data_IF_418489741439
#
_entry.id   IF_418489741439
#
_cell.length_a   1.000
_cell.length_b   1.000
_cell.length_c   1.000
_cell.angle_alpha   90.00
_cell.angle_beta   90.00
_cell.angle_gamma   90.00
#
_symmetry.space_group_name_H-M   'P 1'
#
loop_
_entity.id
_entity.type
_entity.pdbx_description
1 polymer ?
#
# COMPACT_ATOMS: atom_id res chain seq x y z
N UNK A 1 -0.86 -5.36 8.63
CA UNK A 1 0.02 -6.69 8.81
C UNK A 1 1.48 -6.89 9.05
N UNK A 2 2.21 -7.89 8.52
CA UNK A 2 3.25 -8.05 8.94
C UNK A 2 4.60 -6.93 8.59
N UNK A 3 5.28 -7.24 7.58
CA UNK A 3 6.81 -6.69 7.39
C UNK A 3 6.97 -5.55 6.28
N UNK A 4 5.46 -5.51 5.97
CA UNK A 4 5.47 -3.97 4.68
C UNK A 4 5.45 -2.61 5.27
N UNK A 5 4.68 -2.68 6.52
CA UNK A 5 4.21 -1.60 7.28
C UNK A 5 5.63 -0.78 7.33
N UNK A 6 6.88 -1.33 7.52
CA UNK A 6 8.36 -0.86 7.68
C UNK A 6 8.52 -0.16 6.21
N UNK A 7 8.09 -0.25 5.13
CA UNK A 7 8.11 0.85 4.08
C UNK A 7 7.74 2.08 4.56
N UNK A 8 6.35 2.25 5.32
CA UNK A 8 6.10 3.66 5.78
C UNK A 8 6.81 4.00 7.33
N UNK A 9 7.32 3.30 8.13
CA UNK A 9 7.85 3.55 9.02
C UNK A 9 8.95 4.15 8.76
N UNK A 10 10.08 4.13 7.51
CA UNK A 10 11.08 4.33 6.89
C UNK A 10 10.77 5.90 6.54
N UNK A 11 9.78 5.94 5.98
CA UNK A 11 9.17 7.64 5.70
C UNK A 11 8.68 8.40 6.89
N UNK A 12 8.33 7.88 7.93
CA UNK A 12 7.54 8.40 8.94
C UNK A 12 8.86 9.12 10.21
N UNK A 13 9.83 7.95 9.79
CA UNK A 13 11.25 8.22 10.82
C UNK A 13 12.50 9.41 10.21
N UNK A 14 12.12 9.71 8.80
CA UNK A 14 12.45 10.56 7.81
C UNK A 14 12.09 11.75 7.77
N UNK A 15 10.47 11.69 7.98
CA UNK A 15 9.67 13.01 8.10
C UNK A 15 9.43 13.40 9.35
N UNK A 16 9.45 13.08 10.46
CA UNK A 16 9.22 13.00 11.93
C UNK A 16 10.32 12.73 13.12
N UNK A 17 11.64 13.25 12.62
CA UNK A 17 12.87 12.65 13.54
C UNK A 17 13.01 12.65 14.99
N UNK A 18 11.70 13.67 15.29
CA UNK A 18 11.99 13.88 16.94
C UNK A 18 10.90 13.04 17.51
N UNK A 19 10.19 11.83 16.52
CA UNK A 19 8.83 11.29 17.34
C UNK A 19 9.64 9.79 17.84
N UNK A 20 9.15 9.72 18.84
CA UNK A 20 9.10 7.79 18.97
C UNK A 20 8.12 7.13 18.54
N UNK A 21 8.65 6.29 18.03
CA UNK A 21 7.44 5.22 16.89
C UNK A 21 7.57 4.02 18.06
N UNK A 22 6.49 3.07 17.99
CA UNK A 22 6.32 1.44 18.43
C UNK A 22 5.42 1.15 17.10
N UNK A 23 6.09 0.12 16.81
CA UNK A 23 5.97 -0.63 15.39
C UNK A 23 5.20 -2.08 16.16
N UNK A 24 4.23 -2.57 15.64
CA UNK A 24 3.51 -3.66 15.74
C UNK A 24 3.37 -4.25 14.33
N UNK A 25 4.15 -5.77 13.74
CA UNK A 25 4.01 -6.48 13.11
C UNK A 25 2.79 -7.72 13.92
N UNK A 26 1.59 -7.55 13.32
CA UNK A 26 0.82 -8.99 13.42
C UNK A 26 1.06 -10.44 12.13
N UNK A 27 2.73 -10.45 12.47
CA UNK A 27 3.13 -11.43 11.35
C UNK A 27 2.88 -12.95 11.54
N UNK A 28 1.89 -13.51 12.57
CA UNK A 28 0.66 -14.13 12.56
C UNK A 28 -0.02 -14.22 12.11
N UNK A 29 -0.86 -13.39 11.57
CA UNK A 29 -2.08 -13.41 10.51
C UNK A 29 -1.80 -12.72 9.00
N UNK A 30 -0.26 -12.29 9.10
CA UNK A 30 -0.10 -11.56 7.55
C UNK A 30 -0.03 -12.56 6.54
N UNK A 31 -0.10 -12.27 5.80
CA UNK A 31 -0.60 -10.87 4.81
C UNK A 31 -2.28 -10.61 4.60
N UNK A 32 -2.71 -9.86 5.04
CA UNK A 32 -4.12 -9.39 5.08
C UNK A 32 -4.83 -9.08 3.53
N UNK A 33 -3.59 -9.03 2.54
CA UNK A 33 -4.54 -8.78 1.27
C UNK A 33 -5.71 -9.54 0.77
N UNK A 34 -5.16 -11.24 1.19
CA UNK A 34 -6.52 -12.24 0.74
C UNK A 34 -7.26 -12.89 1.77
N UNK A 35 -7.06 -12.03 2.68
CA UNK A 35 -8.38 -12.16 3.49
C UNK A 35 -9.61 -11.47 3.95
N UNK A 36 -10.33 -11.50 4.15
CA UNK A 36 -12.12 -11.14 3.80
C UNK A 36 -12.19 -9.98 5.45
N UNK A 37 -12.53 -8.64 4.50
CA UNK A 37 -12.92 -7.88 5.51
C UNK A 37 -12.54 -7.90 6.77
N UNK A 38 -13.56 -8.82 7.22
CA UNK A 38 -14.22 -8.55 8.58
C UNK A 38 -13.40 -8.93 9.88
N UNK A 39 -12.18 -10.49 8.90
CA UNK A 39 -11.16 -10.81 9.95
C UNK A 39 -9.90 -9.46 9.97
N UNK A 40 -9.89 -8.91 8.88
CA UNK A 40 -9.12 -7.67 8.62
C UNK A 40 -9.62 -6.44 9.73
N UNK A 41 -10.76 -6.17 9.77
CA UNK A 41 -10.93 -5.34 10.61
C UNK A 41 -11.22 -5.94 12.05
N UNK A 42 -11.61 -7.19 12.57
CA UNK A 42 -11.09 -7.79 14.27
C UNK A 42 -9.70 -7.46 14.14
N UNK A 43 -8.30 -8.22 13.32
CA UNK A 43 -7.15 -8.38 13.48
C UNK A 43 -6.67 -6.40 13.80
N UNK A 44 -7.15 -5.79 12.74
CA UNK A 44 -6.53 -4.36 13.07
C UNK A 44 -7.52 -3.52 14.58
N UNK A 45 -8.14 -3.95 15.19
CA UNK A 45 -9.13 -3.59 16.09
C UNK A 45 -7.69 -4.10 17.08
N UNK A 46 -7.47 -5.56 17.27
CA UNK A 46 -6.93 -6.13 18.18
C UNK A 46 -5.58 -5.45 18.50
N UNK A 47 -4.84 -5.80 17.52
CA UNK A 47 -3.65 -4.37 17.10
C UNK A 47 -3.60 -3.11 17.88
N UNK A 48 -4.63 -2.24 17.46
CA UNK A 48 -4.60 -1.24 18.12
C UNK A 48 -5.11 -1.06 19.90
N UNK A 49 -6.35 -2.14 19.84
CA UNK A 49 -6.23 -1.95 21.41
C UNK A 49 -5.11 -2.15 22.48
N UNK A 50 -4.41 -3.34 21.83
CA UNK A 50 -3.27 -3.63 22.37
C UNK A 50 -2.41 -2.55 22.60
N UNK A 51 -1.85 -1.74 21.27
CA UNK A 51 -0.90 -0.58 21.32
C UNK A 51 -1.85 0.53 22.17
N UNK A 52 -2.65 1.07 22.35
CA UNK A 52 -3.50 2.18 22.93
C UNK A 52 -3.31 1.35 24.73
N UNK A 53 -3.60 0.40 24.58
CA UNK A 53 -3.26 -0.29 26.37
C UNK A 53 -1.50 -0.53 27.08
N UNK A 54 -1.11 -0.54 25.96
CA UNK A 54 0.59 -0.73 26.46
C UNK A 54 1.52 0.64 26.33
N UNK A 55 1.27 1.24 25.63
CA UNK A 55 1.52 2.68 25.49
C UNK A 55 0.80 3.76 25.59
N UNK A 56 1.23 5.06 25.90
CA UNK A 56 1.03 6.17 25.56
C UNK A 56 0.97 6.73 24.49
N UNK A 57 0.31 6.72 23.19
CA UNK A 57 0.18 6.74 21.69
C UNK A 57 -0.75 8.13 21.25
N UNK A 58 -0.27 9.39 20.91
CA UNK A 58 -0.99 10.48 20.31
C UNK A 58 -1.46 10.31 18.93
N UNK A 59 -1.23 9.40 18.08
CA UNK A 59 -1.48 9.35 17.12
C UNK A 59 -1.32 7.42 16.53
N UNK A 60 -2.45 7.36 15.70
CA UNK A 60 -1.33 5.91 14.97
C UNK A 60 -1.50 5.88 13.36
N UNK A 61 -0.87 4.87 13.19
CA UNK A 61 -0.61 4.86 11.34
C UNK A 61 -1.08 3.43 10.83
N UNK A 62 -2.05 3.45 10.28
CA UNK A 62 -2.50 2.13 9.33
C UNK A 62 -1.59 2.28 8.21
N UNK A 63 -0.51 0.68 8.39
CA UNK A 63 0.19 0.76 7.22
C UNK A 63 0.15 -0.30 6.77
N UNK A 64 -1.47 -0.43 6.35
CA UNK A 64 -1.90 -0.86 5.32
C UNK A 64 -2.90 -0.71 4.79
N UNK A 65 -2.75 -0.77 3.23
CA UNK A 65 -3.72 -0.22 2.10
C UNK A 65 -5.43 -1.34 2.71
N UNK A 66 -4.80 -3.06 2.56
CA UNK A 66 -6.11 -3.55 3.43
C UNK A 66 -7.09 -2.91 4.18
N UNK A 67 -5.69 -2.86 5.54
CA UNK A 67 -6.79 -2.80 6.86
C UNK A 67 -7.02 -1.47 6.88
N UNK A 68 -6.95 -0.64 6.38
CA UNK A 68 -7.40 0.96 5.90
C UNK A 68 -8.33 0.85 5.44
N UNK A 69 -8.43 0.29 4.52
CA UNK A 69 -10.07 0.06 3.53
C UNK A 69 -10.99 -0.63 4.23
N UNK A 70 -11.05 -1.53 5.07
CA UNK A 70 -11.29 -2.59 5.88
C UNK A 70 -11.84 -1.72 7.18
N UNK A 71 -11.00 -1.08 7.58
CA UNK A 71 -11.17 -0.98 9.47
C UNK A 71 -10.98 0.57 9.82
N UNK A 72 -10.86 1.69 9.00
CA UNK A 72 -10.23 2.78 9.44
C UNK A 72 -11.46 4.26 9.74
N UNK A 73 -12.50 3.76 9.06
CA UNK A 73 -13.28 3.93 9.73
C UNK A 73 -13.88 3.63 10.74
N UNK A 74 -14.41 2.54 11.32
CA UNK A 74 -14.71 2.10 12.28
C UNK A 74 -13.78 2.14 13.54
N UNK A 75 -12.19 2.15 13.20
CA UNK A 75 -11.22 2.60 14.38
C UNK A 75 -11.65 3.87 14.32
N UNK A 76 -11.50 4.87 13.61
CA UNK A 76 -11.66 6.01 14.08
C UNK A 76 -13.05 6.79 14.55
N UNK A 77 -14.21 5.80 14.61
CA UNK A 77 -15.33 6.03 15.55
C UNK A 77 -15.33 5.27 17.13
N UNK A 78 -14.38 4.47 17.29
CA UNK A 78 -14.36 3.58 18.26
C UNK A 78 -12.99 3.78 18.70
N UNK A 79 -12.46 4.78 18.44
CA UNK A 79 -11.21 5.54 19.47
C UNK A 79 -11.07 6.97 19.21
N UNK A 80 -11.89 7.28 19.26
CA UNK A 80 -12.08 8.99 19.15
C UNK A 80 -11.92 9.28 20.80
N UNK A 81 -10.80 10.32 21.16
CA UNK A 81 -10.37 11.34 20.09
C UNK A 81 -8.85 10.89 19.04
N UNK A 82 -8.33 9.56 19.51
CA UNK A 82 -7.06 9.63 18.65
C UNK A 82 -6.94 9.17 17.14
N UNK A 83 -5.90 10.33 16.69
CA UNK A 83 -5.76 10.67 15.51
C UNK A 83 -5.13 9.71 14.37
N UNK A 84 -6.36 8.69 13.72
CA UNK A 84 -5.76 7.59 13.14
C UNK A 84 -5.47 8.11 11.41
N UNK A 85 -4.44 7.83 10.99
CA UNK A 85 -4.07 7.66 9.14
C UNK A 85 -4.19 6.55 9.02
N UNK A 86 -4.61 6.30 7.84
CA UNK A 86 -4.80 5.26 7.03
C UNK A 86 -3.84 5.70 5.54
N UNK A 87 -3.03 4.56 5.43
CA UNK A 87 -2.66 4.49 3.83
C UNK A 87 -3.81 4.33 2.67
N UNK A 88 -3.80 4.72 1.84
CA UNK A 88 -4.05 4.85 0.67
C UNK A 88 -3.43 4.66 -1.16
N UNK A 89 -3.60 3.50 -2.37
CA UNK A 89 -2.86 3.49 -3.24
C UNK A 89 -3.24 4.92 -3.97
N UNK A 90 -1.64 5.17 -4.16
CA UNK A 90 -1.49 7.00 -4.88
C UNK A 90 -2.19 7.83 -6.17
N UNK A 91 -3.32 6.84 -6.06
CA UNK A 91 -4.19 7.28 -7.48
C UNK A 91 -4.26 8.33 -7.96
N UNK A 92 -3.97 9.56 -7.12
CA UNK A 92 -4.61 10.86 -7.06
C UNK A 92 -3.40 11.78 -8.04
N UNK A 93 -1.97 11.54 -7.24
CA UNK A 93 -0.64 12.03 -7.46
C UNK A 93 -0.24 11.11 -8.69
N UNK A 94 -0.52 9.99 -9.25
CA UNK A 94 -0.34 9.21 -10.14
C UNK A 94 -1.06 9.45 -11.59
N UNK A 95 -2.60 9.98 -11.06
CA UNK A 95 -3.31 10.75 -12.54
C UNK A 95 -2.76 12.52 -12.95
N UNK A 96 -2.37 12.66 -11.71
CA UNK A 96 -1.67 14.20 -12.11
C UNK A 96 -0.52 14.00 -12.67
N UNK A 97 0.38 13.28 -12.32
CA UNK A 97 2.00 12.71 -12.70
C UNK A 97 1.99 12.58 -14.24
N UNK A 98 0.84 11.45 -14.71
CA UNK A 98 0.80 10.33 -15.76
C UNK A 98 0.75 11.63 -17.04
N UNK A 99 1.97 11.46 -17.84
CA UNK A 99 1.73 12.31 -19.22
C UNK A 99 1.07 11.33 -20.60
N UNK A 100 0.42 10.29 -20.52
CA UNK A 100 -0.40 9.30 -21.33
C UNK A 100 -1.05 9.12 -20.97
N UNK A 101 -1.81 9.91 -19.73
CA UNK A 101 -3.46 9.75 -18.93
C UNK A 101 -3.37 7.90 -18.41
N UNK A 102 -2.46 7.48 -18.87
CA UNK A 102 -2.73 5.56 -18.63
C UNK A 102 -1.71 4.67 -17.26
N UNK A 103 -2.46 5.08 -16.17
CA UNK A 103 -1.79 4.85 -14.92
C UNK A 103 -2.25 3.08 -14.97
N UNK A 104 -1.40 2.16 -14.29
CA UNK A 104 -1.22 0.98 -14.19
C UNK A 104 -1.12 0.93 -12.38
N UNK A 105 -2.02 -0.11 -11.87
CA UNK A 105 -1.85 0.12 -10.04
C UNK A 105 -1.85 -0.93 -9.72
N UNK A 106 -0.74 -1.62 -9.43
CA UNK A 106 -0.48 -2.74 -8.72
C UNK A 106 -1.11 -2.96 -6.73
N UNK A 107 -1.82 -3.64 -6.78
CA UNK A 107 -2.52 -3.68 -5.47
C UNK A 107 -3.02 -5.04 -4.99
N UNK A 108 -3.38 -5.40 -3.40
CA UNK A 108 -3.76 -6.96 -3.30
C UNK A 108 -5.28 -6.88 -3.71
N UNK A 109 -5.65 -8.10 -4.05
CA UNK A 109 -7.09 -8.18 -4.73
C UNK A 109 -8.32 -7.46 -3.36
N UNK A 110 -8.29 -7.59 -2.28
CA UNK A 110 -8.57 -6.86 -1.44
C UNK A 110 -9.04 -5.59 -1.32
N UNK A 111 -7.50 -4.95 -1.52
CA UNK A 111 -7.48 -3.64 -1.60
C UNK A 111 -8.37 -3.19 -3.02
N UNK A 112 -7.88 -3.75 -4.30
CA UNK A 112 -8.99 -3.70 -5.33
C UNK A 112 -10.26 -3.86 -5.30
N UNK A 113 -11.08 -4.12 -4.68
CA UNK A 113 -12.40 -4.88 -4.77
C UNK A 113 -12.88 -4.06 -3.56
N UNK A 114 -12.60 -3.60 -3.00
CA UNK A 114 -12.72 -2.41 -1.42
C UNK A 114 -13.70 -1.27 -1.85
N UNK A 115 -14.84 -0.92 -1.42
CA UNK A 115 -15.73 -0.08 -1.86
C UNK A 115 -14.88 1.74 -1.60
N UNK A 116 -13.82 1.58 -0.63
CA UNK A 116 -12.97 3.25 -0.26
C UNK A 116 -12.39 2.91 -1.59
N UNK A 117 -11.52 1.62 -2.03
CA UNK A 117 -11.00 1.95 -3.35
C UNK A 117 -11.54 2.57 -4.74
N UNK A 118 -13.03 1.58 -5.11
CA UNK A 118 -14.07 1.88 -5.69
C UNK A 118 -14.66 3.60 -5.75
N UNK A 119 -14.36 3.95 -4.79
CA UNK A 119 -14.87 5.46 -4.24
C UNK A 119 -13.96 6.21 -4.71
N UNK A 120 -12.56 5.84 -4.51
CA UNK A 120 -11.23 6.81 -4.88
C UNK A 120 -11.34 6.55 -6.53
N UNK A 121 -11.15 5.47 -6.84
CA UNK A 121 -11.26 5.42 -8.35
C UNK A 121 -12.61 6.01 -9.20
N UNK A 122 -13.65 5.83 -8.89
CA UNK A 122 -14.75 6.84 -9.37
C UNK A 122 -14.50 8.38 -9.21
N UNK A 123 -13.67 8.87 -8.09
CA UNK A 123 -13.67 10.23 -7.93
C UNK A 123 -12.47 10.91 -8.83
N UNK A 124 -11.77 9.93 -9.56
CA UNK A 124 -10.96 10.35 -10.50
C UNK A 124 -11.16 9.93 -11.96
N UNK A 125 -12.85 9.24 -12.38
CA UNK A 125 -13.13 9.33 -13.68
C UNK A 125 -13.20 10.56 -14.21
N UNK A 126 -12.51 10.31 -15.54
CA UNK A 126 -11.99 11.40 -16.49
C UNK A 126 -10.49 11.66 -16.44
N UNK A 127 -9.81 11.71 -15.56
CA UNK A 127 -8.36 12.27 -15.14
C UNK A 127 -7.33 11.37 -15.54
N UNK A 128 -7.22 10.40 -15.56
CA UNK A 128 -6.77 9.36 -16.30
C UNK A 128 -7.26 7.78 -16.18
N UNK A 129 -6.98 6.39 -17.54
CA UNK A 129 -7.62 5.92 -17.28
C UNK A 129 -6.50 4.50 -16.17
N UNK A 130 -7.50 4.03 -15.49
CA UNK A 130 -6.47 3.52 -14.80
C UNK A 130 -6.54 1.69 -15.18
N UNK A 131 -5.44 1.22 -14.97
CA UNK A 131 -5.42 -0.40 -15.53
C UNK A 131 -4.99 -1.06 -13.90
N UNK A 132 -5.96 -1.91 -13.48
CA UNK A 132 -6.08 -2.26 -12.19
C UNK A 132 -5.29 -3.91 -12.69
N UNK A 133 -4.42 -4.17 -11.60
CA UNK A 133 -3.62 -5.61 -11.76
C UNK A 133 -3.69 -5.86 -10.28
N UNK A 134 -4.48 -7.05 -10.18
CA UNK A 134 -4.09 -7.72 -8.46
C UNK A 134 -2.80 -8.72 -8.63
N UNK A 135 -2.24 -8.35 -7.13
CA UNK A 135 -0.65 -9.12 -7.26
C UNK A 135 -0.76 -9.88 -6.13
N UNK A 136 -1.77 -11.29 -6.81
CA UNK A 136 -1.90 -12.25 -5.62
C UNK A 136 -0.73 -13.13 -5.42
N UNK A 137 0.00 -13.82 -3.96
CA UNK A 137 1.00 -14.09 -3.78
C UNK A 137 2.27 -13.25 -3.58
N UNK A 138 2.70 -12.59 -4.15
CA UNK A 138 3.45 -11.42 -3.81
C UNK A 138 4.00 -10.87 -2.29
N UNK A 139 2.79 -10.16 -1.51
CA UNK A 139 2.52 -10.04 -0.49
C UNK A 139 3.55 -11.20 0.41
N UNK A 140 2.73 -12.14 -0.01
CA UNK A 140 2.92 -13.63 1.13
C UNK A 140 4.26 -13.65 0.98
N UNK A 141 5.22 -13.90 -0.59
CA UNK A 141 6.47 -14.20 -0.87
C UNK A 141 7.22 -13.21 0.36
N UNK A 142 7.08 -12.04 -0.04
CA UNK A 142 7.60 -11.35 1.10
C UNK A 142 7.76 -11.32 2.12
N UNK A 143 6.04 -11.60 3.03
CA UNK A 143 6.53 -12.03 4.40
C UNK A 143 7.23 -13.28 4.77
N UNK A 144 7.12 -14.20 4.06
CA UNK A 144 7.44 -16.06 4.40
C UNK A 144 8.68 -16.35 3.88
N UNK A 145 9.32 -15.54 2.57
CA UNK A 145 10.42 -16.33 1.81
C UNK A 145 11.47 -15.90 2.49
N UNK A 146 12.59 -17.14 1.93
CA UNK A 146 13.94 -16.17 2.55
C UNK A 146 14.72 -15.94 1.56
N UNK A 147 15.59 -14.54 1.76
CA UNK A 147 15.80 -13.72 0.49
C UNK A 147 16.53 -14.02 -0.91
N UNK A 148 16.94 -15.38 -0.68
CA UNK A 148 17.69 -15.84 -1.80
C UNK A 148 16.33 -16.29 -3.09
N UNK A 149 15.18 -17.40 -2.44
CA UNK A 149 14.13 -17.97 -2.87
C UNK A 149 12.96 -16.29 -3.13
N UNK A 150 13.17 -15.42 -2.86
CA UNK A 150 12.31 -13.96 -2.27
C UNK A 150 12.76 -13.83 -3.75
N UNK A 151 13.95 -13.12 -3.94
CA UNK A 151 14.49 -12.42 -5.15
C UNK A 151 13.93 -12.86 -6.98
N UNK A 152 13.65 -14.21 -6.42
CA UNK A 152 13.34 -15.30 -7.85
C UNK A 152 12.19 -15.22 -8.31
N UNK A 153 11.01 -15.41 -6.80
CA UNK A 153 9.52 -15.45 -7.16
C UNK A 153 9.30 -14.12 -7.07
N UNK A 154 9.76 -12.99 -6.51
CA UNK A 154 9.24 -11.48 -6.83
C UNK A 154 9.29 -11.44 -8.20
N UNK A 155 10.41 -11.55 -8.86
CA UNK A 155 11.27 -11.46 -10.10
C UNK A 155 9.68 -12.04 -11.22
N UNK A 156 9.60 -13.14 -10.45
CA UNK A 156 8.66 -13.74 -11.81
C UNK A 156 7.09 -13.66 -11.51
N UNK A 157 6.69 -13.73 -10.07
CA UNK A 157 5.31 -12.49 -10.29
C UNK A 157 5.77 -11.43 -10.69
N UNK A 158 6.21 -10.46 -10.49
CA UNK A 158 6.74 -8.86 -11.18
C UNK A 158 6.28 -9.10 -12.85
N UNK A 159 6.93 -10.03 -13.33
CA UNK A 159 6.59 -10.17 -14.96
C UNK A 159 5.52 -10.48 -15.40
N UNK A 160 5.22 -11.37 -14.70
CA UNK A 160 3.75 -11.96 -14.52
C UNK A 160 2.66 -10.66 -14.75
N UNK A 161 2.60 -10.16 -13.38
CA UNK A 161 1.64 -8.66 -13.55
C UNK A 161 1.52 -7.40 -14.62
N UNK A 162 3.34 -7.43 -14.82
CA UNK A 162 3.41 -6.00 -15.89
C UNK A 162 2.89 -6.81 -17.08
N UNK A 163 3.03 -8.02 -17.58
CA UNK A 163 3.08 -8.70 -18.69
C UNK A 163 0.89 -8.29 -18.71
N UNK A 164 0.01 -8.93 -17.94
CA UNK A 164 -1.20 -8.73 -17.92
C UNK A 164 -1.52 -7.31 -17.94
N UNK A 165 -1.16 -6.39 -17.30
CA UNK A 165 -1.53 -4.84 -16.88
C UNK A 165 -1.61 -4.50 -18.44
N UNK A 166 -0.43 -4.39 -19.22
CA UNK A 166 -0.68 -4.12 -20.62
C UNK A 166 0.86 -3.59 -20.96
N UNK A 167 0.94 -2.54 -22.06
CA UNK A 167 2.59 -1.88 -22.37
C UNK A 167 2.98 -1.17 -21.85
N UNK A 168 4.02 -0.83 -20.96
CA UNK A 168 4.67 0.04 -20.32
C UNK A 168 5.70 1.17 -21.37
N UNK A 169 5.40 2.21 -21.48
CA UNK A 169 6.01 3.14 -22.05
C UNK A 169 5.40 4.65 -21.90
N UNK A 170 6.07 5.64 -22.94
CA UNK A 170 5.72 7.18 -23.00
C UNK A 170 4.52 7.27 -24.07
N UNK A 171 4.77 6.47 -24.96
CA UNK A 171 3.50 6.66 -26.39
C UNK A 171 2.22 6.65 -25.86
N UNK A 172 1.36 7.31 -26.69
CA UNK A 172 -0.11 7.36 -26.66
C UNK A 172 -0.53 5.97 -26.43
N UNK A 173 -1.37 5.67 -24.98
CA UNK A 173 -2.09 4.28 -24.66
C UNK A 173 -1.63 3.41 -24.03
N UNK A 174 0.39 3.99 -24.02
CA UNK A 174 1.29 3.36 -23.01
C UNK A 174 1.29 3.52 -21.79
N UNK A 175 1.01 2.44 -20.40
CA UNK A 175 1.21 2.98 -19.26
C UNK A 175 2.59 3.66 -18.97
N UNK A 176 2.73 5.22 -18.20
CA UNK A 176 4.02 5.79 -18.22
C UNK A 176 4.20 5.88 -16.37
N UNK A 177 3.26 5.66 -15.75
CA UNK A 177 3.06 5.60 -14.27
C UNK A 177 2.48 4.47 -13.73
N UNK A 178 3.09 3.58 -12.45
CA UNK A 178 2.74 2.70 -11.94
C UNK A 178 2.56 3.22 -10.41
N UNK A 179 1.42 2.43 -9.97
CA UNK A 179 1.66 2.59 -8.34
C UNK A 179 1.34 1.54 -7.73
N UNK A 180 2.29 1.45 -6.95
CA UNK A 180 2.53 0.38 -5.74
C UNK A 180 1.50 0.26 -4.51
N UNK A 181 0.60 0.09 -4.90
CA UNK A 181 -0.99 0.22 -4.16
C UNK A 181 -0.65 -0.94 -2.73
N UNK A 182 0.15 -1.70 -2.54
CA UNK A 182 0.87 -2.22 -1.24
C UNK A 182 2.03 -2.17 -0.39
N UNK A 183 1.69 -2.06 0.88
CA UNK A 183 3.17 -1.57 1.34
C UNK A 183 4.40 -2.70 1.61
N UNK A 184 4.15 -3.70 1.29
CA UNK A 184 4.97 -4.90 1.04
C UNK A 184 5.69 -4.53 -0.56
N UNK A 185 5.05 -3.97 -1.62
CA UNK A 185 5.32 -4.04 -3.13
C UNK A 185 6.87 -3.38 -2.72
N UNK A 186 7.16 -2.02 -2.08
CA UNK A 186 8.55 -1.12 -2.19
C UNK A 186 9.86 -2.07 -1.13
N UNK A 187 8.97 -2.96 -0.78
CA UNK A 187 10.34 -3.96 -0.03
C UNK A 187 11.24 -4.69 -1.38
N UNK A 188 10.74 -4.88 -2.63
CA UNK A 188 11.24 -5.55 -3.68
C UNK A 188 11.05 -4.38 -4.55
N UNK A 189 11.66 -3.16 -4.50
CA UNK A 189 11.63 -1.71 -5.03
C UNK A 189 12.61 -2.29 -5.90
N UNK A 190 13.91 -2.95 -6.01
CA UNK A 190 14.73 -3.17 -7.30
C UNK A 190 14.42 -4.31 -7.81
N UNK A 191 13.88 -4.91 -7.58
CA UNK A 191 12.85 -5.91 -8.54
C UNK A 191 12.33 -5.45 -9.23
N UNK A 192 11.27 -4.33 -9.17
CA UNK A 192 10.26 -3.78 -10.02
C UNK A 192 11.09 -2.90 -10.29
N UNK A 193 11.88 -1.76 -10.59
CA UNK A 193 12.87 -1.24 -11.13
C UNK A 193 13.70 -1.72 -12.54
N UNK A 194 14.12 -3.02 -11.94
CA UNK A 194 14.58 -3.71 -13.51
C UNK A 194 14.01 -4.17 -14.20
N UNK A 195 12.80 -4.07 -13.76
CA UNK A 195 11.85 -4.82 -14.94
C UNK A 195 10.77 -3.50 -15.33
N UNK A 196 10.85 -2.33 -14.59
CA UNK A 196 9.98 -0.92 -15.38
C UNK A 196 10.93 -0.63 -16.13
N UNK A 197 12.08 -0.29 -15.54
CA UNK A 197 13.47 0.30 -16.51
C UNK A 197 13.17 2.00 -16.13
N UNK A 198 13.19 2.80 -17.56
CA UNK A 198 12.76 3.85 -17.35
C UNK A 198 11.11 3.98 -18.31
N UNK A 199 10.76 2.76 -18.59
CA UNK A 199 9.53 2.72 -19.39
C UNK A 199 8.38 3.71 -18.22
N UNK A 200 8.03 3.82 -17.18
CA UNK A 200 7.06 4.12 -16.31
C UNK A 200 8.00 4.54 -15.00
N UNK A 201 7.28 5.73 -14.55
CA UNK A 201 7.20 6.13 -13.26
C UNK A 201 6.85 5.45 -11.95
N UNK A 202 7.50 4.55 -11.00
CA UNK A 202 6.86 3.79 -9.99
C UNK A 202 6.66 4.96 -8.34
N UNK A 203 5.29 4.77 -7.96
CA UNK A 203 4.74 5.42 -6.72
C UNK A 203 4.00 4.67 -5.81
N UNK A 204 4.99 5.19 -4.79
CA UNK A 204 4.71 4.65 -3.41
C UNK A 204 3.88 6.06 -1.76
N UNK A 205 2.55 5.22 -1.91
CA UNK A 205 2.73 6.37 -1.03
C UNK A 205 3.14 6.58 0.50
N UNK A 206 4.12 6.24 0.56
CA UNK A 206 5.10 5.76 1.83
C UNK A 206 4.48 7.20 2.42
N UNK A 207 5.75 7.82 1.74
CA UNK A 207 5.92 9.66 2.01
C UNK A 207 4.43 10.46 2.22
N UNK A 208 3.52 10.43 1.62
CA UNK A 208 2.58 11.03 1.36
C UNK A 208 1.91 10.74 2.75
N UNK A 209 1.79 9.92 2.89
CA UNK A 209 1.25 8.71 4.22
C UNK A 209 2.32 9.95 6.06
N UNK A 210 3.10 9.44 5.43
CA UNK A 210 4.47 10.53 6.58
C UNK A 210 4.46 11.73 7.00
N UNK A 211 3.97 12.63 5.48
CA UNK A 211 3.93 14.18 5.27
C UNK A 211 2.45 14.34 6.11
N UNK A 212 1.50 13.70 5.73
CA UNK A 212 -0.27 13.46 6.43
C UNK A 212 0.00 13.43 8.23
N UNK A 213 0.69 12.23 8.44
CA UNK A 213 1.07 12.37 9.95
C UNK A 213 1.34 13.23 10.77
N UNK A 214 2.35 13.83 10.21
CA UNK A 214 3.11 15.40 10.18
C UNK A 214 1.92 16.28 10.93
N UNK A 215 0.88 16.20 9.99
CA UNK A 215 -0.30 17.40 10.09
C UNK A 215 -1.60 17.30 11.02
N UNK A 216 -1.59 15.90 12.15
CA UNK A 216 -2.36 15.69 13.10
C UNK A 216 -1.63 15.83 13.89
#
# INVERSE_FOLDING_TARGET
>A
SGVGGLSVLRALLAELPQECFVYLADNAHAPYGERGDAFVAERARAVLARLASEHTVKALVIACNTATAAAVQLLRAEFAPLPIVGIEPALKPAAALSRTGHVGVLATRGTLQSAKFQALLRSLDGRARFHLQACDGLADAIENEAASALQQRAGALIDQYLSALGTLGCSAGEIDTLVLGCTHYPLVLPQWQARVGGAATLLDPAEAVARQTRRV
#
